data_IF_093807404489
#
_entry.id   IF_093807404489
#
_cell.length_a   1.000
_cell.length_b   1.000
_cell.length_c   1.000
_cell.angle_alpha   90.00
_cell.angle_beta   90.00
_cell.angle_gamma   90.00
#
_symmetry.space_group_name_H-M   'P 1'
#
loop_
_entity.id
_entity.type
_entity.pdbx_description
1 polymer ?
#
# COMPACT_ATOMS: atom_id res chain seq x y z
N UNK A 1 -23.62 1.07 -16.38
CA UNK A 1 -23.45 1.53 -14.55
C UNK A 1 -21.90 0.59 -14.44
N UNK A 2 -21.23 0.78 -13.83
CA UNK A 2 -20.35 0.21 -14.08
C UNK A 2 -20.36 -1.15 -12.61
N UNK A 3 -19.98 -1.89 -12.49
CA UNK A 3 -20.29 -3.16 -11.40
C UNK A 3 -19.24 -3.19 -10.38
N UNK A 4 -19.36 -4.08 -9.15
CA UNK A 4 -18.41 -4.09 -8.57
C UNK A 4 -17.13 -4.02 -8.45
N UNK A 5 -16.49 -5.06 -9.81
CA UNK A 5 -15.06 -5.47 -9.71
C UNK A 5 -14.57 -4.39 -10.43
N UNK A 6 -15.67 -3.06 -11.58
CA UNK A 6 -14.90 -1.99 -11.92
C UNK A 6 -14.60 -1.42 -11.30
N UNK A 7 -15.40 -0.82 -10.27
CA UNK A 7 -15.28 0.06 -9.19
C UNK A 7 -14.06 -0.15 -8.36
N UNK A 8 -14.05 -1.67 -8.17
CA UNK A 8 -12.91 -1.94 -6.79
C UNK A 8 -11.66 -1.98 -7.96
N UNK A 9 -11.57 -2.12 -9.03
CA UNK A 9 -10.37 -2.19 -9.67
C UNK A 9 -9.77 -0.52 -10.32
N UNK A 10 -10.92 0.29 -10.06
CA UNK A 10 -10.83 1.89 -10.50
C UNK A 10 -10.00 2.48 -9.30
N UNK A 11 -10.85 1.96 -8.01
CA UNK A 11 -10.05 2.49 -6.27
C UNK A 11 -8.76 2.23 -6.56
N UNK A 12 -8.21 0.50 -6.63
CA UNK A 12 -6.82 0.00 -6.85
C UNK A 12 -5.89 1.21 -7.85
N UNK A 13 -6.52 1.04 -8.93
CA UNK A 13 -6.05 2.47 -10.00
C UNK A 13 -5.35 3.53 -9.54
N UNK A 14 -6.47 4.36 -8.40
CA UNK A 14 -5.96 5.20 -8.09
C UNK A 14 -5.22 5.11 -7.13
N UNK A 15 -5.02 4.34 -6.20
CA UNK A 15 -3.91 3.57 -4.82
C UNK A 15 -2.69 3.51 -5.78
N UNK A 16 -2.76 2.99 -6.81
CA UNK A 16 -1.30 2.92 -7.57
C UNK A 16 -0.86 4.48 -8.22
N UNK A 17 -1.39 4.96 -8.70
CA UNK A 17 -1.71 6.22 -9.38
C UNK A 17 -1.02 7.45 -8.45
N UNK A 18 -1.32 7.54 -7.29
CA UNK A 18 -1.23 7.83 -6.28
C UNK A 18 0.58 7.31 -5.74
N UNK A 19 0.56 5.98 -5.62
CA UNK A 19 2.23 5.92 -5.22
C UNK A 19 2.79 6.34 -6.39
N UNK A 20 2.77 6.22 -7.46
CA UNK A 20 3.44 6.45 -8.77
C UNK A 20 4.11 7.47 -9.13
N UNK A 21 3.02 8.55 -8.28
CA UNK A 21 3.00 10.74 -8.24
C UNK A 21 4.11 10.46 -7.14
N UNK A 22 4.08 10.05 -5.90
CA UNK A 22 4.95 10.22 -4.95
C UNK A 22 6.47 9.60 -5.51
N UNK A 23 6.39 8.44 -5.76
CA UNK A 23 7.73 8.04 -6.02
C UNK A 23 8.24 8.43 -8.17
N UNK A 24 7.44 9.57 -8.67
CA UNK A 24 7.73 10.16 -9.88
C UNK A 24 8.11 8.90 -10.69
N UNK A 25 7.49 7.75 -10.75
CA UNK A 25 7.04 6.84 -11.48
C UNK A 25 8.68 5.73 -11.62
N UNK A 26 9.80 6.58 -10.72
CA UNK A 26 11.31 6.39 -10.75
C UNK A 26 11.48 4.83 -9.74
N UNK A 27 10.52 3.84 -9.40
CA UNK A 27 10.70 2.64 -9.13
C UNK A 27 9.88 1.70 -9.90
N UNK A 28 10.34 0.10 -10.01
CA UNK A 28 10.28 -1.08 -10.61
C UNK A 28 9.03 -1.38 -10.21
N UNK A 29 8.50 -1.42 -8.63
CA UNK A 29 7.54 -1.75 -7.69
C UNK A 29 7.04 -1.03 -6.71
N UNK A 30 5.71 -0.79 -6.58
CA UNK A 30 4.76 -0.46 -5.45
C UNK A 30 4.51 -1.77 -4.92
N UNK A 31 4.69 -1.25 -3.39
CA UNK A 31 3.79 -2.27 -2.62
C UNK A 31 3.17 -1.55 -1.48
N UNK A 32 1.91 -1.61 -1.66
CA UNK A 32 0.61 -0.38 -1.10
C UNK A 32 -0.10 -1.09 0.04
N UNK A 33 -0.33 -1.03 1.02
CA UNK A 33 -0.36 -1.15 2.25
C UNK A 33 -2.13 -0.37 2.62
N UNK A 34 -3.10 -1.09 3.20
CA UNK A 34 -3.89 -0.74 3.94
C UNK A 34 -4.53 -1.35 5.03
N UNK A 35 -5.20 -0.94 6.11
CA UNK A 35 -5.49 -2.12 7.32
C UNK A 35 -6.68 -0.90 7.63
N UNK A 36 -8.09 -1.90 8.03
CA UNK A 36 -9.52 -0.93 8.68
C UNK A 36 -10.05 -2.19 9.73
N UNK A 37 -9.30 -1.96 10.91
CA UNK A 37 -9.68 -2.92 12.23
C UNK A 37 -9.34 -2.17 13.37
N UNK A 38 -10.40 -2.17 14.29
CA UNK A 38 -10.70 -1.41 15.49
C UNK A 38 -11.21 -0.10 14.90
N UNK A 39 -12.29 0.04 13.82
CA UNK A 39 -11.57 1.65 13.65
C UNK A 39 -11.32 2.64 12.99
N UNK A 40 -10.05 1.93 13.08
CA UNK A 40 -8.47 2.35 13.05
C UNK A 40 -8.02 2.10 11.21
N UNK A 41 -7.68 3.12 10.51
CA UNK A 41 -7.41 3.40 9.52
C UNK A 41 -6.43 3.61 9.76
N UNK A 42 -4.98 2.54 9.01
CA UNK A 42 -3.77 2.91 8.21
C UNK A 42 -3.56 2.61 7.12
N UNK A 43 -2.91 3.56 6.54
CA UNK A 43 -2.59 3.44 5.14
C UNK A 43 -1.01 3.81 5.11
N UNK A 44 -0.33 3.25 4.35
CA UNK A 44 1.73 3.27 3.97
C UNK A 44 1.68 2.48 2.67
N UNK A 45 3.01 2.56 2.15
CA UNK A 45 3.96 1.90 1.13
C UNK A 45 5.11 2.01 1.50
N UNK A 46 5.40 1.27 0.76
CA UNK A 46 6.85 0.85 0.27
C UNK A 46 7.44 0.23 -1.45
N UNK A 47 8.11 0.77 -1.37
CA UNK A 47 8.99 0.28 -3.11
C UNK A 47 10.02 0.05 -3.44
N UNK A 48 10.24 -0.66 -4.39
CA UNK A 48 11.36 -1.53 -5.22
C UNK A 48 11.81 -0.85 -5.82
N UNK A 49 13.37 -0.40 -6.01
CA UNK A 49 14.23 -0.20 -7.53
C UNK A 49 15.50 -1.09 -7.13
N UNK A 50 16.34 -1.14 -8.32
CA UNK A 50 17.06 -1.89 -8.24
C UNK A 50 17.51 -2.74 -7.41
N UNK A 51 16.35 -3.90 -6.88
CA UNK A 51 16.41 -5.31 -5.38
C UNK A 51 16.91 -4.19 -4.41
N UNK A 52 16.44 -3.03 -3.85
CA UNK A 52 16.85 -2.36 -3.08
C UNK A 52 15.30 -1.73 -2.92
N UNK A 53 14.88 -1.69 -1.34
CA UNK A 53 13.71 -1.36 -0.86
C UNK A 53 13.73 0.28 -0.22
N UNK A 54 12.82 1.17 -0.36
CA UNK A 54 13.08 2.23 -0.04
C UNK A 54 11.16 2.79 0.77
N UNK A 55 11.28 3.07 2.08
CA UNK A 55 9.91 3.98 2.26
C UNK A 55 9.71 4.90 1.76
N UNK A 56 8.69 5.54 2.20
CA UNK A 56 8.36 6.61 1.52
C UNK A 56 9.28 7.81 1.98
N UNK A 57 9.93 7.58 3.36
CA UNK A 57 10.87 8.72 3.88
C UNK A 57 12.06 8.44 3.13
N UNK A 58 12.47 7.49 2.56
CA UNK A 58 14.02 7.52 1.64
C UNK A 58 14.17 7.04 0.36
N UNK A 59 12.63 8.02 -0.76
CA UNK A 59 12.52 8.49 -1.87
C UNK A 59 13.35 9.62 -2.52
N UNK A 60 13.86 10.17 -1.50
CA UNK A 60 14.86 11.09 -1.81
C UNK A 60 16.33 10.34 -2.90
N UNK A 61 16.50 9.07 -1.81
CA UNK A 61 17.62 8.50 -2.65
C UNK A 61 17.47 8.19 -3.88
N UNK A 62 16.31 8.14 -3.96
CA UNK A 62 15.62 7.80 -5.63
C UNK A 62 16.34 9.18 -6.77
N UNK A 63 16.45 9.99 -5.99
CA UNK A 63 16.60 11.53 -6.71
C UNK A 63 15.09 12.34 -7.04
N UNK A 64 14.36 11.55 -5.96
CA UNK A 64 12.95 12.48 -5.68
C UNK A 64 13.06 13.63 -5.30
N UNK A 65 13.28 14.69 -6.01
CA UNK A 65 13.34 16.34 -5.26
C UNK A 65 12.36 17.00 -4.28
N UNK A 66 11.97 17.75 -3.72
CA UNK A 66 10.47 18.39 -2.84
C UNK A 66 9.82 17.18 -1.98
N UNK A 67 10.42 16.36 -1.84
CA UNK A 67 9.81 15.18 -0.23
C UNK A 67 9.92 15.72 0.53
N UNK A 68 8.50 16.93 0.95
CA UNK A 68 8.64 17.43 1.96
C UNK A 68 8.10 16.34 3.43
N UNK A 69 7.98 16.38 3.97
CA UNK A 69 7.44 16.35 5.44
C UNK A 69 5.73 16.47 4.65
N UNK A 70 5.30 17.90 4.50
CA UNK A 70 4.07 17.90 3.65
C UNK A 70 3.25 16.58 2.65
N UNK A 71 4.07 16.74 1.49
CA UNK A 71 3.95 15.80 0.04
C UNK A 71 4.04 14.37 1.06
N UNK A 72 4.41 14.16 1.96
CA UNK A 72 3.97 12.58 2.33
C UNK A 72 3.19 12.56 3.31
N UNK A 73 2.93 13.26 4.34
CA UNK A 73 1.89 13.62 4.71
C UNK A 73 0.37 13.86 3.62
N UNK A 74 0.40 14.56 2.77
CA UNK A 74 -0.58 14.20 1.50
C UNK A 74 -0.92 13.26 1.45
N UNK A 75 0.21 12.37 0.69
CA UNK A 75 0.13 11.15 0.44
C UNK A 75 -0.47 10.48 1.08
N UNK A 76 0.00 10.04 2.63
CA UNK A 76 -0.96 9.31 3.67
C UNK A 76 -2.66 9.48 3.52
N UNK A 77 -3.42 10.89 3.71
CA UNK A 77 -4.32 11.40 3.83
C UNK A 77 -5.47 10.63 2.90
N UNK A 78 -4.37 10.94 1.43
CA UNK A 78 -5.13 10.71 0.07
C UNK A 78 -5.64 9.15 0.39
N UNK A 79 -4.38 8.71 0.73
CA UNK A 79 -4.18 7.03 0.86
C UNK A 79 -5.41 6.59 1.50
N UNK A 80 -5.43 7.48 2.62
CA UNK A 80 -6.84 7.15 3.51
C UNK A 80 -7.80 6.99 2.92
N UNK A 81 -8.07 8.21 2.24
CA UNK A 81 -9.46 8.39 1.51
C UNK A 81 -9.85 7.00 0.67
N UNK A 82 -8.67 7.36 -0.58
CA UNK A 82 -9.15 6.13 -1.06
C UNK A 82 -9.25 4.60 -0.42
N UNK A 83 -8.75 4.48 0.85
CA UNK A 83 -9.13 3.57 1.81
C UNK A 83 -10.58 3.43 1.81
N UNK A 84 -10.83 4.05 2.80
CA UNK A 84 -12.75 4.74 2.90
C UNK A 84 -13.10 4.58 1.99
N UNK A 85 -13.26 4.94 0.51
CA UNK A 85 -14.16 4.61 -0.94
C UNK A 85 -13.83 2.83 -0.85
N UNK A 86 -12.87 2.46 -0.36
CA UNK A 86 -13.03 1.05 -0.56
C UNK A 86 -13.70 0.00 0.41
N UNK A 87 -13.57 0.94 1.58
CA UNK A 87 -14.41 0.15 2.73
C UNK A 87 -16.05 0.16 2.03
N UNK A 88 -16.57 1.68 2.15
CA UNK A 88 -17.35 2.02 1.32
C UNK A 88 -18.20 1.29 0.19
N UNK A 89 -17.46 1.32 -0.55
CA UNK A 89 -17.59 -0.14 -1.46
C UNK A 89 -18.24 -1.47 -1.52
N UNK A 90 -17.65 -1.92 -0.63
CA UNK A 90 -18.16 -3.52 0.41
C UNK A 90 -19.04 -3.35 0.64
N UNK A 91 -19.36 -2.07 1.21
CA UNK A 91 -20.33 -2.08 2.43
C UNK A 91 -21.95 -1.77 1.80
N UNK A 92 -21.47 -1.18 0.37
CA UNK A 92 -22.89 -0.45 -0.48
C UNK A 92 -22.60 -2.33 -0.94
N UNK A 93 -22.53 -2.71 -1.54
CA UNK A 93 -22.22 -4.15 -2.45
C UNK A 93 -22.99 -5.29 -1.21
N UNK A 94 -23.47 -4.76 0.59
CA UNK A 94 -23.56 -5.75 1.28
C UNK A 94 -22.57 -6.85 1.60
N UNK A 95 -21.22 -6.56 1.40
CA UNK A 95 -20.21 -7.28 1.35
C UNK A 95 -19.45 -7.07 2.68
N UNK A 96 -19.10 -7.65 3.38
CA UNK A 96 -17.51 -7.19 4.61
C UNK A 96 -16.40 -7.02 3.70
N UNK A 97 -15.84 -5.66 4.53
CA UNK A 97 -15.07 -5.38 4.27
C UNK A 97 -13.68 -6.33 4.51
N UNK A 98 -12.83 -6.22 3.44
CA UNK A 98 -11.31 -6.82 4.40
C UNK A 98 -10.96 -6.25 5.66
N UNK A 99 -10.18 -6.36 6.69
CA UNK A 99 -9.59 -5.94 7.32
C UNK A 99 -8.07 -5.91 6.86
N UNK A 100 -7.67 -6.06 6.00
CA UNK A 100 -6.34 -6.01 4.96
C UNK A 100 -6.28 -6.19 3.78
N UNK A 101 -5.71 -4.91 3.23
CA UNK A 101 -4.99 -4.98 1.92
C UNK A 101 -3.81 -4.91 1.59
N UNK A 102 -2.73 -5.73 0.85
CA UNK A 102 -1.48 -5.84 0.17
C UNK A 102 -2.03 -5.23 -0.93
N UNK A 103 -1.51 -4.33 -1.79
CA UNK A 103 -1.41 -4.37 -3.21
C UNK A 103 0.09 -3.94 -3.57
N UNK A 104 0.42 -4.70 -4.87
CA UNK A 104 1.50 -5.04 -5.15
C UNK A 104 1.42 -4.55 -6.57
N UNK A 105 1.98 -3.59 -7.60
CA UNK A 105 2.13 -2.84 -8.71
C UNK A 105 3.81 -3.06 -9.29
N UNK A 106 3.50 -4.02 -10.32
CA UNK A 106 4.55 -4.53 -11.24
C UNK A 106 4.99 -3.25 -11.91
N UNK A 107 5.77 -1.68 -11.77
CA UNK A 107 5.58 -1.02 -12.98
C UNK A 107 6.74 -1.06 -13.95
N UNK A 108 7.45 -2.14 -14.21
CA UNK A 108 7.90 -2.85 -15.06
C UNK A 108 7.31 -3.35 -16.28
N UNK A 109 6.14 -4.43 -15.65
CA UNK A 109 5.45 -5.11 -16.86
C UNK A 109 4.25 -4.43 -16.17
N UNK A 110 3.73 -3.90 -16.27
CA UNK A 110 2.26 -3.01 -16.01
C UNK A 110 1.16 -4.06 -14.96
N UNK A 111 1.66 -4.58 -14.18
CA UNK A 111 0.42 -5.48 -13.47
C UNK A 111 0.43 -5.32 -12.05
N UNK A 112 -1.06 -5.66 -11.74
CA UNK A 112 -1.13 -5.41 -10.05
C UNK A 112 -1.81 -6.60 -9.63
N UNK A 113 -1.54 -6.66 -8.52
CA UNK A 113 -2.10 -7.86 -7.55
C UNK A 113 -2.30 -7.07 -6.22
N UNK A 114 -3.41 -7.54 -5.90
CA UNK A 114 -3.81 -7.43 -4.70
C UNK A 114 -4.33 -8.59 -3.69
N UNK A 115 -4.35 -8.26 -2.87
CA UNK A 115 -4.56 -9.55 -1.67
C UNK A 115 -5.11 -9.16 -0.53
N UNK A 116 -5.89 -9.83 -0.27
CA UNK A 116 -7.27 -9.09 0.68
C UNK A 116 -7.23 -10.44 2.37
N UNK A 117 -7.19 -10.06 3.37
CA UNK A 117 -7.44 -10.59 4.42
C UNK A 117 -8.46 -10.35 5.07
N UNK A 118 -9.10 -10.84 6.04
CA UNK A 118 -10.26 -10.85 6.81
C UNK A 118 -9.82 -11.38 8.16
N UNK A 119 -8.70 -11.47 8.60
CA UNK A 119 -8.10 -11.98 9.51
C UNK A 119 -8.07 -10.60 10.68
N UNK A 120 -7.99 -10.82 11.89
CA UNK A 120 -7.93 -9.41 12.93
C UNK A 120 -6.65 -9.57 13.12
N UNK A 121 -5.26 -8.62 13.06
CA UNK A 121 -3.58 -8.59 13.12
C UNK A 121 -3.09 -7.87 14.32
N UNK A 122 -3.86 -7.05 14.69
CA UNK A 122 -3.19 -6.12 15.99
C UNK A 122 -4.63 -5.53 16.76
N UNK A 123 -6.25 -5.71 16.23
CA UNK A 123 -7.23 -5.29 16.92
C UNK A 123 -7.44 -6.49 18.36
N UNK A 124 -6.57 -7.19 18.49
CA UNK A 124 -7.02 -8.52 19.75
C UNK A 124 -5.47 -8.54 20.24
N UNK A 125 -4.86 -7.47 20.41
CA UNK A 125 -3.82 -7.31 21.01
C UNK A 125 -3.23 -5.84 21.43
N UNK A 126 -2.73 -5.69 23.08
CA UNK A 126 -3.09 -4.09 23.24
C UNK A 126 -1.47 -3.71 22.94
N UNK A 127 -0.44 -4.87 22.01
CA UNK A 127 1.11 -4.69 21.80
C UNK A 127 1.60 -4.43 20.95
N UNK A 128 0.95 -4.67 19.24
CA UNK A 128 0.91 -4.75 17.77
C UNK A 128 -0.09 -3.51 17.92
N UNK A 129 0.29 -3.06 16.75
CA UNK A 129 -0.50 -2.10 15.92
C UNK A 129 -0.49 -2.27 14.39
N UNK A 130 -0.67 -1.37 13.82
CA UNK A 130 -0.99 -1.19 12.18
C UNK A 130 0.51 -1.45 12.17
N UNK A 131 1.03 -0.34 12.60
CA UNK A 131 2.62 -0.43 11.97
C UNK A 131 3.72 -1.56 11.85
N UNK A 132 3.04 -2.30 13.23
CA UNK A 132 4.28 -3.11 13.38
C UNK A 132 4.08 -4.27 12.04
N UNK A 133 2.78 -4.29 11.70
CA UNK A 133 2.32 -5.21 10.45
C UNK A 133 2.66 -4.96 9.38
N UNK A 134 2.64 -3.55 8.75
CA UNK A 134 2.96 -2.82 7.95
C UNK A 134 4.90 -2.83 7.48
N UNK A 135 5.33 -2.69 9.22
CA UNK A 135 7.32 -3.11 8.99
C UNK A 135 7.31 -4.75 9.02
N UNK A 136 6.61 -5.69 9.33
CA UNK A 136 6.57 -7.32 9.51
C UNK A 136 6.57 -7.36 7.52
N UNK A 137 5.56 -7.06 7.01
CA UNK A 137 5.41 -7.20 5.64
C UNK A 137 6.67 -6.65 4.76
N UNK A 138 7.10 -5.03 5.25
CA UNK A 138 8.42 -4.87 4.69
C UNK A 138 9.55 -5.55 4.63
N UNK A 139 9.87 -6.37 5.91
CA UNK A 139 10.95 -6.75 6.57
C UNK A 139 10.93 -8.44 5.62
N UNK A 140 9.54 -8.71 5.29
CA UNK A 140 9.17 -10.21 4.73
C UNK A 140 9.54 -10.45 3.42
N UNK A 141 9.39 -8.99 2.54
CA UNK A 141 9.56 -8.45 1.40
C UNK A 141 10.99 -7.91 1.44
N UNK A 142 11.66 -7.62 1.80
CA UNK A 142 12.93 -7.06 1.88
C UNK A 142 14.09 -8.51 1.92
N UNK A 143 13.63 -9.68 2.84
CA UNK A 143 14.60 -10.67 2.59
C UNK A 143 14.51 -11.46 1.36
N UNK A 144 13.25 -11.17 0.87
CA UNK A 144 13.18 -11.77 -0.46
C UNK A 144 14.03 -10.84 -1.78
N UNK A 145 13.33 -9.93 -2.02
CA UNK A 145 14.45 -9.11 -2.68
C UNK A 145 15.66 -8.81 -2.66
N UNK A 146 16.39 -8.31 -1.15
CA UNK A 146 18.14 -8.82 -1.12
C UNK A 146 18.81 -9.91 -1.15
N UNK A 147 17.54 -11.28 -0.77
CA UNK A 147 18.37 -12.45 -0.75
C UNK A 147 18.70 -12.40 -2.08
N UNK A 148 17.48 -12.80 -2.89
CA UNK A 148 18.23 -13.36 -4.51
C UNK A 148 19.41 -12.80 -5.33
N UNK A 149 19.99 -12.15 -4.55
CA UNK A 149 21.55 -11.15 -5.04
C UNK A 149 22.01 -12.45 -4.21
N UNK A 150 22.74 -13.54 -3.91
CA UNK A 150 23.16 -14.30 -3.91
C UNK A 150 23.80 -15.79 -4.68
N UNK A 151 23.75 -15.73 -5.96
CA UNK A 151 24.26 -16.37 -6.88
C UNK A 151 24.78 -15.86 -7.83
#
# INVERSE_FOLDING_TARGET
MKNFEDKLSEIQKDMISLALELAEGKIDTAYIYGSCENHSLSFNSFFAKDKKLYTINKLDELGIENLTTDRMFQYLDIGISDLERFITLFQEDKKQAPTQLKLVYDNVNKKAKAQYSYDLFYSNSDKITADDIFEQWYSEVKEVVERNNEF
#
